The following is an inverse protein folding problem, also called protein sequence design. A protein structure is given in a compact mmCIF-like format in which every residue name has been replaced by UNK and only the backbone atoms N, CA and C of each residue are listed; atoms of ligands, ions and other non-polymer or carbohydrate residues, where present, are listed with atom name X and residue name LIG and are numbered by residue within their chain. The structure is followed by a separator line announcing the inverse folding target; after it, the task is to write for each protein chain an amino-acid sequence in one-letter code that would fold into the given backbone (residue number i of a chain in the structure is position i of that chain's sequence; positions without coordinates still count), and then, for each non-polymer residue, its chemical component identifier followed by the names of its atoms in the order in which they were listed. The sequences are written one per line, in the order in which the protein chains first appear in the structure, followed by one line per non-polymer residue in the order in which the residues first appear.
data_IF_092893719384
#
_entry.id   IF_092893719384
#
_cell.length_a   1.000
_cell.length_b   1.000
_cell.length_c   1.000
_cell.angle_alpha   90.00
_cell.angle_beta   90.00
_cell.angle_gamma   90.00
#
_symmetry.space_group_name_H-M   'P 1'
#
loop_
_entity.id
_entity.type
_entity.pdbx_description
1 polymer ?
#
# COMPACT_ATOMS: atom_id res chain seq x y z
N UNK A 1 -13.65 49.66 -27.06
CA UNK A 1 -14.52 48.60 -26.11
C UNK A 1 -14.29 47.01 -26.26
N UNK A 2 -12.51 46.93 -26.18
CA UNK A 2 -11.95 45.54 -26.55
C UNK A 2 -12.59 44.34 -26.49
N UNK A 3 -13.14 43.47 -26.43
CA UNK A 3 -13.29 41.78 -26.15
C UNK A 3 -11.85 41.76 -25.84
N UNK A 4 -11.49 40.41 -24.68
CA UNK A 4 -11.12 39.22 -24.34
C UNK A 4 -11.47 38.43 -23.70
N UNK A 5 -12.08 37.16 -23.84
CA UNK A 5 -12.32 36.13 -23.62
C UNK A 5 -11.16 35.70 -22.52
N UNK A 6 -11.08 35.57 -21.45
CA UNK A 6 -10.11 34.19 -20.61
C UNK A 6 -10.50 33.34 -20.49
N UNK A 7 -10.27 32.70 -21.42
CA UNK A 7 -9.88 31.08 -21.35
C UNK A 7 -8.42 31.27 -21.72
N UNK A 8 -7.98 29.78 -20.51
CA UNK A 8 -6.60 29.67 -20.67
C UNK A 8 -6.32 29.56 -18.57
N UNK A 9 -5.88 28.95 -18.45
CA UNK A 9 -4.95 27.61 -18.29
C UNK A 9 -5.25 26.50 -16.98
N UNK A 10 -5.70 25.31 -17.56
CA UNK A 10 -5.51 24.16 -16.42
C UNK A 10 -4.71 24.48 -15.54
N UNK A 11 -4.76 24.74 -14.03
CA UNK A 11 -3.52 24.45 -12.55
C UNK A 11 -2.72 23.92 -12.98
N UNK A 12 -1.31 24.42 -13.39
CA UNK A 12 -0.54 23.59 -13.23
C UNK A 12 0.42 23.79 -12.13
N UNK A 13 0.13 22.28 -11.62
CA UNK A 13 0.57 21.50 -10.42
C UNK A 13 2.05 22.47 -9.86
N UNK A 14 2.14 23.00 -8.42
CA UNK A 14 3.18 23.08 -7.72
C UNK A 14 3.46 22.18 -7.67
N UNK A 15 5.19 21.80 -8.64
CA UNK A 15 6.11 21.06 -7.78
C UNK A 15 6.80 21.32 -6.73
N UNK A 16 6.54 21.55 -5.24
CA UNK A 16 7.90 21.88 -4.61
C UNK A 16 8.75 20.45 -3.39
N UNK A 17 9.79 20.51 -5.08
CA UNK A 17 10.84 19.34 -4.35
C UNK A 17 11.55 20.29 -3.36
N UNK A 18 10.99 19.87 -2.47
CA UNK A 18 11.65 20.35 -1.38
C UNK A 18 12.87 19.13 -0.84
N UNK A 19 13.86 19.34 -1.04
CA UNK A 19 15.06 18.60 -0.46
C UNK A 19 15.57 18.91 1.16
N UNK A 20 14.70 18.53 1.99
CA UNK A 20 15.10 17.96 3.18
C UNK A 20 16.77 17.31 3.19
N UNK A 21 17.49 17.45 3.62
CA UNK A 21 18.57 16.78 4.32
C UNK A 21 20.18 17.57 3.63
N UNK A 22 20.71 17.90 4.54
CA UNK A 22 22.48 18.58 4.26
C UNK A 22 22.94 18.05 5.54
N UNK A 23 23.11 16.45 5.44
CA UNK A 23 24.30 15.90 5.42
C UNK A 23 24.12 14.76 5.41
N UNK A 24 24.40 14.41 4.23
CA UNK A 24 24.56 12.36 3.59
C UNK A 24 22.80 11.64 3.57
N UNK A 25 22.54 11.31 2.47
CA UNK A 25 21.91 9.74 1.77
C UNK A 25 21.21 9.39 1.43
N UNK A 26 19.76 10.76 1.66
CA UNK A 26 18.21 10.49 0.24
C UNK A 26 17.72 12.02 0.15
N UNK A 27 17.19 11.92 -1.29
CA UNK A 27 16.60 13.10 -1.92
C UNK A 27 15.15 12.61 -1.64
N UNK A 28 14.51 14.08 -1.45
CA UNK A 28 12.94 13.56 -1.48
C UNK A 28 12.05 14.13 -1.97
N UNK A 29 11.22 13.93 -3.26
CA UNK A 29 10.52 15.17 -3.51
C UNK A 29 9.03 14.39 -3.48
N UNK A 30 8.06 15.92 -3.55
CA UNK A 30 6.60 15.62 -2.68
C UNK A 30 6.14 16.33 -4.29
N UNK A 31 4.92 15.77 -4.63
CA UNK A 31 3.96 16.43 -5.38
C UNK A 31 3.18 16.36 -5.04
N UNK A 32 2.06 17.48 -4.34
CA UNK A 32 0.91 17.99 -3.98
C UNK A 32 -0.19 18.64 -4.95
N UNK A 33 -1.64 17.81 -5.20
CA UNK A 33 -2.67 18.41 -5.87
C UNK A 33 -3.49 18.70 -5.43
N UNK A 34 -3.99 19.74 -5.91
CA UNK A 34 -4.99 20.53 -4.98
C UNK A 34 -6.41 20.78 -5.84
N UNK A 35 -7.54 20.79 -5.25
CA UNK A 35 -8.82 21.49 -6.00
C UNK A 35 -9.13 22.66 -6.09
N UNK A 36 -9.95 23.52 -6.83
CA UNK A 36 -9.82 25.10 -6.61
C UNK A 36 -10.08 25.69 -5.96
N UNK A 37 -10.34 24.93 -4.96
CA UNK A 37 -10.32 25.57 -3.22
C UNK A 37 -9.48 25.73 -2.43
N UNK A 38 -8.30 24.87 -2.94
CA UNK A 38 -7.42 24.84 -2.37
C UNK A 38 -6.87 23.40 -1.97
N UNK A 39 -7.63 22.59 -1.38
CA UNK A 39 -8.13 21.14 -0.63
C UNK A 39 -6.80 20.27 -1.28
N UNK A 40 -6.34 19.62 -0.37
CA UNK A 40 -5.27 18.67 -0.99
C UNK A 40 -6.23 17.57 -1.39
N UNK A 41 -6.15 17.12 -2.96
CA UNK A 41 -6.42 15.78 -3.25
C UNK A 41 -5.84 14.75 -4.19
N UNK A 42 -4.72 14.72 -3.77
CA UNK A 42 -3.69 13.33 -3.78
C UNK A 42 -2.04 14.14 -2.90
N UNK A 43 -1.49 13.65 -2.70
CA UNK A 43 0.22 13.82 -2.77
C UNK A 43 0.40 12.59 -2.41
N UNK A 44 2.01 12.85 -3.10
CA UNK A 44 2.87 11.51 -3.69
C UNK A 44 4.11 12.11 -2.86
N UNK A 45 5.07 11.33 -2.26
CA UNK A 45 6.01 11.19 -1.82
C UNK A 45 7.37 10.50 -2.39
N UNK A 46 8.26 10.89 -3.40
CA UNK A 46 9.05 9.72 -3.81
C UNK A 46 10.26 9.83 -2.50
N UNK A 47 11.20 9.07 -2.43
CA UNK A 47 12.39 9.29 -1.52
C UNK A 47 13.20 8.19 -2.73
N UNK A 48 14.84 8.93 -3.05
CA UNK A 48 15.98 8.55 -3.91
C UNK A 48 16.89 8.84 -3.05
N UNK A 49 17.46 7.37 -3.15
CA UNK A 49 19.27 7.66 -2.81
C UNK A 49 20.06 8.41 -3.36
N UNK A 50 21.47 8.35 -3.16
CA UNK A 50 22.41 8.83 -3.25
C UNK A 50 22.63 9.08 -4.60
N UNK A 51 22.62 8.06 -5.90
CA UNK A 51 22.65 7.34 -7.07
C UNK A 51 21.58 8.00 -7.80
N UNK A 52 20.67 8.53 -7.19
CA UNK A 52 19.26 8.85 -7.70
C UNK A 52 18.25 8.46 -7.98
N UNK A 53 18.35 7.26 -7.75
CA UNK A 53 17.79 5.71 -7.76
C UNK A 53 16.18 5.82 -6.71
N UNK A 54 15.15 5.56 -7.02
CA UNK A 54 13.82 5.97 -6.23
C UNK A 54 14.08 4.48 -5.61
N UNK A 55 13.91 4.86 -4.24
CA UNK A 55 13.91 3.73 -3.28
C UNK A 55 12.60 3.21 -2.28
N UNK A 56 11.94 4.37 -2.53
CA UNK A 56 10.17 4.83 -1.67
C UNK A 56 9.23 5.54 -2.39
N UNK A 57 8.13 5.09 -2.67
CA UNK A 57 7.27 5.71 -3.25
C UNK A 57 5.95 6.04 -2.00
N UNK A 58 5.72 6.99 -1.59
CA UNK A 58 4.49 7.34 -0.67
C UNK A 58 3.16 7.95 -1.18
N UNK A 59 2.31 7.33 -1.43
CA UNK A 59 1.12 7.92 -2.26
C UNK A 59 -0.03 7.83 -1.19
N UNK A 60 -1.20 8.98 -1.13
CA UNK A 60 -2.07 9.59 -0.34
C UNK A 60 -2.81 9.94 -1.72
N UNK A 61 -3.84 8.68 -1.90
CA UNK A 61 -4.32 9.37 -3.48
C UNK A 61 -5.52 10.05 -3.81
N UNK A 62 -6.73 10.03 -2.13
CA UNK A 62 -7.41 11.22 -2.14
C UNK A 62 -7.47 11.97 -1.40
N UNK A 63 -6.33 12.55 -1.35
CA UNK A 63 -5.75 13.80 -0.18
C UNK A 63 -6.83 13.66 1.33
N UNK A 64 -6.63 12.85 1.77
CA UNK A 64 -7.38 12.78 3.22
C UNK A 64 -6.09 13.07 4.27
N UNK A 65 -4.88 12.82 3.84
CA UNK A 65 -3.61 13.04 4.81
C UNK A 65 -3.57 11.56 5.21
N UNK A 66 -4.22 10.09 4.52
CA UNK A 66 -3.43 9.07 4.76
C UNK A 66 -3.29 8.72 3.40
N UNK A 67 -2.22 7.47 4.01
CA UNK A 67 -0.68 7.16 2.84
C UNK A 67 -2.08 5.48 2.56
N UNK A 68 -2.60 5.41 0.87
CA UNK A 68 -2.87 4.34 0.07
C UNK A 68 -2.34 3.53 0.19
N UNK A 69 -0.98 3.77 -0.54
CA UNK A 69 0.03 2.93 -0.52
C UNK A 69 1.16 3.32 -1.21
N UNK A 70 2.20 2.46 -0.29
CA UNK A 70 3.93 2.13 0.00
C UNK A 70 4.29 1.15 -0.97
N UNK A 71 5.15 1.96 -1.55
CA UNK A 71 6.22 1.11 -2.62
C UNK A 71 7.84 1.26 -2.22
N UNK A 72 8.18 0.11 -2.47
CA UNK A 72 9.75 -0.05 -1.78
C UNK A 72 10.35 -1.11 -2.93
N UNK A 73 11.67 0.00 -3.96
CA UNK A 73 12.41 -0.45 -4.41
C UNK A 73 13.54 -1.22 -4.26
N UNK A 74 14.13 -1.95 -4.48
CA UNK A 74 15.06 -2.59 -4.41
C UNK A 74 16.05 -2.95 -6.02
N UNK A 75 17.35 -2.73 -6.29
CA UNK A 75 17.87 -2.85 -7.09
C UNK A 75 19.27 -3.74 -7.09
N UNK A 76 19.39 -4.43 -8.53
CA UNK A 76 20.46 -5.49 -8.45
C UNK A 76 22.02 -4.39 -8.58
N UNK A 77 23.27 -5.01 -8.80
CA UNK A 77 24.60 -3.97 -9.45
C UNK A 77 24.25 -3.52 -10.40
N UNK A 78 24.19 -3.42 -11.28
CA UNK A 78 23.41 -3.00 -12.74
C UNK A 78 22.16 -1.52 -12.38
N UNK A 79 21.60 -1.74 -11.36
CA UNK A 79 20.48 -0.72 -11.23
C UNK A 79 19.16 -1.18 -12.12
N UNK A 80 18.99 -2.29 -12.39
CA UNK A 80 17.67 -2.53 -12.74
C UNK A 80 16.81 -2.77 -11.35
N UNK A 81 15.70 -2.80 -11.52
CA UNK A 81 14.76 -3.14 -10.29
C UNK A 81 14.45 -4.66 -10.18
N UNK A 82 15.02 -4.96 -8.88
CA UNK A 82 14.96 -6.45 -8.55
C UNK A 82 14.29 -7.16 -7.31
N UNK A 83 12.79 -6.19 -7.26
CA UNK A 83 12.11 -6.40 -5.60
C UNK A 83 11.48 -5.59 -5.77
N UNK A 84 10.25 -4.96 -6.08
CA UNK A 84 9.25 -3.99 -5.64
C UNK A 84 8.21 -4.54 -4.54
N UNK A 85 7.73 -4.11 -3.26
CA UNK A 85 7.24 -4.49 -2.09
C UNK A 85 6.22 -3.39 -2.29
N UNK A 86 5.12 -3.86 -2.53
CA UNK A 86 4.07 -2.99 -2.22
C UNK A 86 2.82 -3.08 -1.07
N UNK A 87 2.69 -2.51 -0.34
CA UNK A 87 1.70 -2.26 0.09
C UNK A 87 0.24 -1.23 0.45
N UNK A 88 -0.94 -1.92 0.37
CA UNK A 88 -1.92 -0.64 0.13
C UNK A 88 -2.85 -1.14 1.30
N UNK A 89 -3.45 0.08 1.55
CA UNK A 89 -4.13 0.57 2.66
C UNK A 89 -5.86 0.63 2.41
N UNK A 90 -6.45 0.76 3.36
CA UNK A 90 -7.65 1.36 3.62
C UNK A 90 -8.00 2.78 3.58
N UNK A 91 -9.20 3.10 3.66
CA UNK A 91 -9.08 4.74 4.00
C UNK A 91 -8.91 4.73 5.97
N UNK A 92 -9.13 3.85 6.49
CA UNK A 92 -8.73 3.56 8.04
C UNK A 92 -7.40 3.43 8.19
N UNK A 93 -6.30 3.53 7.31
CA UNK A 93 -4.78 3.06 7.27
C UNK A 93 -4.28 1.63 7.26
N UNK A 94 -5.16 0.58 7.74
CA UNK A 94 -4.87 -0.97 8.05
C UNK A 94 -4.70 -0.99 6.38
N UNK A 95 -3.58 -2.60 6.50
CA UNK A 95 -3.79 -2.47 5.36
C UNK A 95 -4.49 -3.89 4.52
N UNK A 96 -4.27 -3.63 3.25
CA UNK A 96 -5.36 -4.35 2.80
C UNK A 96 -4.66 -5.63 1.82
N UNK A 97 -3.67 -4.85 1.00
CA UNK A 97 -2.81 -5.70 0.57
C UNK A 97 -1.35 -6.17 0.78
N UNK A 98 -0.58 -6.96 0.40
CA UNK A 98 0.93 -6.63 0.56
C UNK A 98 1.42 -7.67 -0.57
N UNK A 99 2.40 -7.30 -1.33
CA UNK A 99 2.52 -7.36 -2.60
C UNK A 99 4.22 -7.96 -2.76
N UNK A 100 4.57 -8.89 -3.76
CA UNK A 100 6.47 -8.58 -3.79
C UNK A 100 6.51 -9.14 -5.18
N UNK A 101 6.65 -7.79 -6.24
CA UNK A 101 7.22 -8.38 -7.69
C UNK A 101 8.84 -8.31 -7.83
N UNK A 102 9.14 -10.07 -7.78
CA UNK A 102 11.12 -9.81 -7.53
C UNK A 102 11.68 -9.66 -8.69
N UNK A 103 10.96 -9.47 -9.87
CA UNK A 103 11.45 -9.06 -11.48
C UNK A 103 11.72 -7.59 -11.74
N UNK A 104 10.48 -7.18 -11.01
CA UNK A 104 10.38 -5.58 -11.76
C UNK A 104 9.61 -5.57 -12.38
N UNK A 105 8.91 -5.90 -13.00
CA UNK A 105 8.20 -6.48 -14.16
C UNK A 105 6.49 -5.65 -14.47
N UNK A 106 5.83 -5.62 -13.05
CA UNK A 106 4.68 -4.89 -12.71
C UNK A 106 3.76 -6.37 -12.56
N UNK A 107 4.22 -7.27 -12.21
CA UNK A 107 3.28 -8.37 -11.90
C UNK A 107 3.97 -9.11 -10.33
N UNK A 108 2.95 -8.83 -9.39
CA UNK A 108 3.70 -9.87 -8.38
C UNK A 108 4.00 -11.20 -8.48
N UNK A 109 4.95 -11.60 -7.93
CA UNK A 109 5.22 -13.33 -7.68
C UNK A 109 4.60 -13.54 -6.30
N UNK A 110 4.21 -12.75 -5.75
CA UNK A 110 3.54 -13.25 -4.29
C UNK A 110 2.81 -11.81 -3.84
N UNK A 111 1.53 -12.54 -2.84
CA UNK A 111 0.30 -11.94 -2.36
C UNK A 111 -0.34 -12.25 -1.23
N UNK A 112 -0.25 -11.03 -0.20
CA UNK A 112 -1.62 -11.51 0.53
C UNK A 112 -2.57 -10.59 0.34
N UNK A 113 -3.99 -10.90 1.06
CA UNK A 113 -4.84 -9.73 0.79
C UNK A 113 -5.58 -9.83 2.32
N UNK A 114 -5.95 -8.92 3.29
CA UNK A 114 -6.39 -8.68 4.05
C UNK A 114 -7.55 -8.14 4.67
N UNK A 115 -9.02 -8.66 4.92
CA UNK A 115 -10.09 -8.31 5.35
C UNK A 115 -10.17 -8.21 6.82
N UNK A 116 -10.91 -7.15 7.50
CA UNK A 116 -11.03 -7.08 8.89
C UNK A 116 -12.77 -6.98 8.86
N UNK A 117 -12.76 -6.81 9.99
CA UNK A 117 -13.82 -6.81 10.91
C UNK A 117 -14.79 -5.12 11.29
N UNK A 118 -15.84 -4.90 11.50
CA UNK A 118 -16.31 -3.47 11.86
C UNK A 118 -15.29 -2.95 13.28
N UNK A 119 -14.85 -3.61 14.08
CA UNK A 119 -14.03 -3.40 14.97
C UNK A 119 -12.07 -3.42 14.57
N UNK A 120 -11.80 -3.38 13.38
CA UNK A 120 -10.37 -3.12 13.35
C UNK A 120 -9.93 -4.84 13.33
N UNK A 121 -10.31 -5.42 13.47
CA UNK A 121 -9.72 -7.10 13.86
C UNK A 121 -10.00 -8.03 12.39
N UNK A 122 -8.33 -8.57 12.18
CA UNK A 122 -8.06 -9.07 11.20
C UNK A 122 -9.16 -10.24 10.83
N UNK A 123 -10.15 -10.81 10.14
CA UNK A 123 -11.44 -11.51 10.17
C UNK A 123 -10.89 -12.70 8.83
N UNK A 124 -10.22 -12.16 7.81
CA UNK A 124 -9.77 -13.01 6.83
C UNK A 124 -8.10 -12.78 5.83
N UNK A 125 -7.47 -13.81 6.17
CA UNK A 125 -6.21 -13.85 4.88
C UNK A 125 -6.32 -14.74 4.18
N UNK A 126 -5.84 -14.07 2.82
CA UNK A 126 -5.65 -15.14 1.65
C UNK A 126 -4.57 -14.84 1.20
N UNK A 127 -3.24 -15.80 0.76
CA UNK A 127 -1.99 -15.94 0.14
C UNK A 127 -2.15 -16.61 -0.92
N UNK A 128 -1.28 -15.88 -1.85
CA UNK A 128 -0.89 -16.56 -3.51
C UNK A 128 0.49 -16.52 -3.10
N UNK A 129 1.17 -17.26 -3.24
CA UNK A 129 2.43 -17.92 -3.49
C UNK A 129 3.34 -18.04 -4.43
N UNK A 130 2.75 -17.93 -5.60
CA UNK A 130 2.93 -17.94 -7.11
C UNK A 130 2.65 -16.94 -7.99
N UNK A 131 1.57 -16.32 -7.51
CA UNK A 131 1.31 -15.02 -8.01
C UNK A 131 0.67 -15.38 -9.22
N UNK A 132 -0.15 -16.52 -9.19
CA UNK A 132 -1.03 -16.81 -10.52
C UNK A 132 -2.65 -16.01 -10.60
N UNK A 133 -3.07 -15.42 -9.24
CA UNK A 133 -4.14 -14.88 -8.96
C UNK A 133 -4.96 -15.54 -7.77
N UNK A 134 -4.50 -16.98 -7.59
CA UNK A 134 -5.48 -17.77 -6.49
C UNK A 134 -4.75 -18.42 -5.60
N UNK A 135 -5.05 -17.87 -4.28
CA UNK A 135 -4.54 -18.22 -3.02
C UNK A 135 -4.57 -19.52 -3.06
N UNK A 136 -3.47 -20.34 -2.39
CA UNK A 136 -2.97 -21.33 -1.96
C UNK A 136 -3.07 -21.70 -0.27
N UNK A 137 -3.68 -20.22 0.47
CA UNK A 137 -4.26 -20.62 1.31
C UNK A 137 -5.16 -19.04 1.70
N UNK A 138 -6.41 -20.34 2.56
CA UNK A 138 -7.22 -19.01 2.84
C UNK A 138 -7.38 -19.24 4.69
N UNK A 139 -7.22 -18.51 5.28
CA UNK A 139 -7.83 -18.27 6.76
C UNK A 139 -9.01 -17.52 6.94
N UNK A 140 -9.99 -18.03 7.45
CA UNK A 140 -11.26 -17.28 7.91
C UNK A 140 -10.95 -17.54 9.71
N UNK A 141 -10.77 -16.40 10.11
CA UNK A 141 -11.47 -16.40 11.86
C UNK A 141 -11.99 -17.00 12.60
N UNK A 142 -13.86 -16.98 11.86
CA UNK A 142 -15.10 -16.98 12.48
C UNK A 142 -15.08 -18.60 12.16
N UNK A 143 -14.60 -18.94 10.99
CA UNK A 143 -14.86 -20.51 10.86
C UNK A 143 -13.38 -21.22 11.86
N UNK A 144 -12.13 -20.81 11.97
CA UNK A 144 -11.19 -20.89 12.81
C UNK A 144 -11.97 -21.45 14.64
N UNK A 145 -12.51 -20.26 14.69
CA UNK A 145 -13.27 -19.82 16.31
C UNK A 145 -14.48 -20.96 16.37
N UNK A 146 -15.64 -21.73 15.26
CA UNK A 146 -16.39 -22.48 14.87
C UNK A 146 -15.60 -23.72 15.04
N UNK A 147 -14.24 -24.29 14.20
CA UNK A 147 -13.50 -25.71 14.46
C UNK A 147 -13.35 -25.72 16.14
N UNK A 148 -12.59 -24.99 16.61
CA UNK A 148 -12.10 -25.28 17.83
C UNK A 148 -13.06 -25.20 19.07
N UNK A 149 -14.12 -24.76 18.75
CA UNK A 149 -14.99 -24.64 19.90
C UNK A 149 -15.75 -26.43 19.47
N UNK A 150 -16.14 -27.01 18.41
CA UNK A 150 -16.23 -27.88 17.66
C UNK A 150 -15.63 -29.22 18.44
N UNK A 151 -14.24 -29.19 17.98
CA UNK A 151 -13.37 -30.06 18.62
C UNK A 151 -13.26 -30.00 19.81
N UNK A 152 -13.00 -28.89 21.06
CA UNK A 152 -13.37 -28.93 22.11
C UNK A 152 -14.48 -29.41 22.71
N UNK A 153 -16.09 -29.24 22.19
CA UNK A 153 -16.84 -30.09 22.80
C UNK A 153 -16.76 -31.61 22.23
N UNK A 154 -16.07 -32.20 21.16
CA UNK A 154 -15.49 -32.74 21.19
C UNK A 154 -14.22 -34.04 22.01
N UNK A 155 -13.77 -33.49 22.50
CA UNK A 155 -12.48 -33.70 23.40
C UNK A 155 -13.02 -33.91 24.76
N UNK A 156 -14.36 -32.39 24.75
CA UNK A 156 -14.83 -32.89 26.42
C UNK A 156 -16.09 -33.91 26.68
N UNK A 157 -16.63 -34.25 25.54
CA UNK A 157 -17.78 -35.31 25.84
C UNK A 157 -16.94 -36.75 25.59
N UNK A 158 -15.77 -37.35 25.36
CA UNK A 158 -14.88 -38.31 25.23
C UNK A 158 -14.07 -38.42 26.33
N UNK A 159 -14.12 -37.71 27.25
CA UNK A 159 -12.71 -38.06 28.43
C UNK A 159 -14.13 -38.24 29.97
N UNK A 160 -15.50 -37.52 30.10
CA UNK A 160 -16.45 -38.10 30.85
C UNK A 160 -15.82 -37.97 32.53
N UNK A 161 -14.81 -37.19 32.71
CA UNK A 161 -14.89 -36.93 33.94
C UNK A 161 -14.20 -35.59 34.35
N UNK A 162 -15.63 -35.07 35.54
CA UNK A 162 -15.09 -34.17 36.90
C UNK A 162 -14.27 -34.95 37.89
#
# INVERSE_FOLDING_TARGET
MSLTKMLKKPALYLTTALALGCDSTERTEEIINYDTQGNITMALRDIYNDNGRKISSELDKDGDGRTDQVERLQYDAEGKPKGIWTVRYDGQGLPTSVSYDREGDGQPDYMELYAYDRDQRLEALAIDRDGDGYPEAVRIKSLEDAIQKKLKQFYLDDTGRF
#
